data_IF_628250269836
#
_entry.id   IF_628250269836
#
_cell.length_a   1.000
_cell.length_b   1.000
_cell.length_c   1.000
_cell.angle_alpha   90.00
_cell.angle_beta   90.00
_cell.angle_gamma   90.00
#
_symmetry.space_group_name_H-M   'P 1'
#
loop_
_entity.id
_entity.type
_entity.pdbx_description
1 polymer ?
#
# COMPACT_ATOMS: atom_id res chain seq x y z
N UNK A 1 15.75 -22.21 -7.69
CA UNK A 1 15.39 -20.46 -7.94
C UNK A 1 13.62 -20.19 -8.78
N UNK A 2 13.48 -21.25 -9.59
CA UNK A 2 12.61 -21.34 -10.21
C UNK A 2 11.23 -21.32 -9.02
N UNK A 3 11.12 -21.78 -7.91
CA UNK A 3 9.68 -21.73 -7.21
C UNK A 3 10.00 -20.23 -6.35
N UNK A 4 11.14 -19.56 -5.94
CA UNK A 4 11.24 -18.45 -5.23
C UNK A 4 10.90 -17.59 -6.19
N UNK A 5 11.08 -17.22 -7.46
CA UNK A 5 10.36 -16.46 -8.60
C UNK A 5 9.08 -16.70 -8.98
N UNK A 6 8.29 -18.09 -8.85
CA UNK A 6 6.54 -18.03 -8.93
C UNK A 6 6.31 -17.72 -7.74
N UNK A 7 6.75 -18.04 -6.56
CA UNK A 7 6.25 -17.13 -5.12
C UNK A 7 6.28 -15.59 -5.08
N UNK A 8 7.31 -15.03 -5.52
CA UNK A 8 7.62 -13.53 -5.93
C UNK A 8 6.65 -13.29 -6.89
N UNK A 9 6.10 -13.82 -7.72
CA UNK A 9 5.02 -13.40 -9.11
C UNK A 9 3.83 -13.64 -8.35
N UNK A 10 3.44 -14.83 -7.58
CA UNK A 10 2.13 -14.59 -6.48
C UNK A 10 2.25 -13.25 -5.94
N UNK A 11 3.04 -13.07 -4.94
CA UNK A 11 3.16 -11.83 -3.74
C UNK A 11 2.81 -10.96 -4.70
N UNK A 12 3.34 -10.34 -5.67
CA UNK A 12 2.99 -9.17 -6.93
C UNK A 12 1.54 -9.05 -7.09
N UNK A 13 1.21 -10.25 -7.65
CA UNK A 13 -0.16 -10.39 -8.18
C UNK A 13 -0.96 -10.25 -6.88
N UNK A 14 -1.21 -11.20 -5.48
CA UNK A 14 -1.73 -10.86 -4.60
C UNK A 14 -1.80 -9.14 -4.19
N UNK A 15 -0.76 -8.46 -4.38
CA UNK A 15 -0.41 -6.82 -3.63
C UNK A 15 -1.30 -6.02 -5.04
N UNK A 16 -1.17 -6.26 -5.99
CA UNK A 16 -1.86 -6.08 -7.26
C UNK A 16 -3.12 -6.04 -6.99
N UNK A 17 -4.04 -6.77 -6.60
CA UNK A 17 -5.33 -7.52 -6.92
C UNK A 17 -5.94 -6.47 -5.27
N UNK A 18 -5.24 -6.34 -4.39
CA UNK A 18 -5.38 -5.67 -3.10
C UNK A 18 -5.82 -4.17 -3.35
N UNK A 19 -4.88 -3.55 -4.41
CA UNK A 19 -4.72 -2.13 -4.49
C UNK A 19 -5.80 -1.93 -5.70
N UNK A 20 -6.23 -3.00 -6.75
CA UNK A 20 -7.21 -2.65 -7.42
C UNK A 20 -8.67 -2.56 -6.21
N UNK A 21 -9.12 -3.79 -5.70
CA UNK A 21 -10.38 -3.38 -4.68
C UNK A 21 -9.95 -2.86 -4.04
N UNK A 22 -9.24 -2.26 -3.04
CA UNK A 22 -8.98 -0.74 -2.56
C UNK A 22 -9.56 0.23 -3.71
N UNK A 23 -9.20 0.62 -4.64
CA UNK A 23 -9.15 1.19 -5.76
C UNK A 23 -10.85 1.54 -5.91
N UNK A 24 -11.43 0.37 -6.22
CA UNK A 24 -12.73 -0.16 -6.98
C UNK A 24 -13.97 0.22 -5.52
N UNK A 25 -13.32 -0.05 -4.49
CA UNK A 25 -14.21 0.26 -3.07
C UNK A 25 -14.19 2.03 -3.11
N UNK A 26 -13.23 2.50 -3.23
CA UNK A 26 -13.03 3.82 -3.34
C UNK A 26 -13.96 4.66 -3.68
N UNK A 27 -14.17 4.54 -5.36
CA UNK A 27 -15.21 4.52 -6.64
C UNK A 27 -16.56 4.65 -6.13
N UNK A 28 -16.60 2.97 -5.67
CA UNK A 28 -18.20 3.01 -4.76
C UNK A 28 -18.49 3.69 -3.95
N UNK A 29 -17.42 4.14 -3.04
CA UNK A 29 -18.23 4.71 -1.64
C UNK A 29 -18.14 6.58 -2.23
N UNK A 30 -17.14 6.92 -3.27
CA UNK A 30 -17.49 8.17 -4.07
C UNK A 30 -18.89 8.60 -4.42
N UNK A 31 -19.37 6.95 -5.23
CA UNK A 31 -20.58 7.62 -6.32
C UNK A 31 -21.65 7.65 -4.96
N UNK A 32 -21.66 6.38 -4.27
CA UNK A 32 -23.22 6.01 -3.31
C UNK A 32 -23.11 7.14 -1.78
N UNK A 33 -22.09 7.29 -1.08
CA UNK A 33 -22.27 8.44 0.26
C UNK A 33 -21.91 9.27 -0.20
N UNK A 34 -21.96 10.54 -1.15
CA UNK A 34 -22.05 11.74 -1.13
C UNK A 34 -20.45 11.98 -0.32
N UNK A 35 -19.32 11.31 -0.06
CA UNK A 35 -18.59 11.18 0.44
C UNK A 35 -17.71 13.24 0.36
N UNK A 36 -17.52 13.68 1.94
CA UNK A 36 -16.54 14.81 1.80
C UNK A 36 -15.12 14.69 1.18
N UNK A 37 -15.15 15.60 0.49
CA UNK A 37 -14.23 15.67 -0.33
C UNK A 37 -12.80 15.71 0.23
N UNK A 38 -12.91 16.15 1.63
CA UNK A 38 -11.29 15.87 2.28
C UNK A 38 -11.40 14.27 2.93
N UNK A 39 -12.41 13.61 3.04
CA UNK A 39 -12.15 11.78 3.46
C UNK A 39 -11.54 11.33 2.50
N UNK A 40 -12.42 11.92 0.73
CA UNK A 40 -11.74 11.20 -0.12
C UNK A 40 -10.61 11.46 -0.04
N UNK A 41 -9.94 12.31 -0.40
CA UNK A 41 -8.48 12.94 -0.25
C UNK A 41 -7.68 12.22 0.61
N UNK A 42 -7.97 11.88 1.73
CA UNK A 42 -7.60 11.13 2.68
C UNK A 42 -7.01 9.77 2.31
N UNK A 43 -8.35 9.06 1.80
CA UNK A 43 -8.28 7.84 1.30
C UNK A 43 -7.41 7.18 0.16
N UNK A 44 -7.43 8.64 -0.58
CA UNK A 44 -6.51 8.50 -2.01
C UNK A 44 -5.02 8.36 -1.27
N UNK A 45 -4.83 9.68 -0.42
CA UNK A 45 -3.41 9.71 0.27
C UNK A 45 -3.08 8.37 0.79
N UNK A 46 -4.24 7.28 1.15
CA UNK A 46 -3.80 6.39 2.02
C UNK A 46 -3.35 5.13 0.61
N UNK A 47 -4.43 5.33 -0.35
CA UNK A 47 -3.96 4.19 -1.03
C UNK A 47 -3.12 4.48 -1.72
N UNK A 48 -2.22 6.01 -2.25
CA UNK A 48 -0.98 6.38 -2.60
C UNK A 48 -0.04 6.12 -2.09
N UNK A 49 0.21 6.19 -0.55
CA UNK A 49 1.39 5.69 0.38
C UNK A 49 1.37 4.10 0.33
N UNK A 50 0.14 3.79 0.27
CA UNK A 50 0.48 2.18 0.60
C UNK A 50 0.53 1.41 -0.46
N UNK A 51 0.29 2.34 -1.52
CA UNK A 51 1.04 1.84 -2.93
C UNK A 51 2.93 1.41 -2.84
N UNK A 52 3.01 2.79 -2.44
CA UNK A 52 4.56 3.19 -2.59
C UNK A 52 4.85 2.46 -1.45
N UNK A 53 4.52 1.80 -0.36
CA UNK A 53 4.71 1.29 0.78
C UNK A 53 5.24 -0.40 0.12
N UNK A 54 3.95 -0.77 -0.23
CA UNK A 54 4.11 -2.18 -0.86
C UNK A 54 5.12 -2.92 -2.05
N UNK A 55 4.98 -1.26 -2.80
CA UNK A 55 6.73 -1.57 -3.77
C UNK A 55 7.50 -1.63 -3.27
N UNK A 56 8.15 -0.81 -2.37
CA UNK A 56 9.27 -1.01 -1.49
C UNK A 56 9.52 -1.92 -0.67
N UNK A 57 8.28 -2.75 -0.55
CA UNK A 57 8.19 -3.87 0.11
C UNK A 57 9.12 -5.43 -0.79
N UNK A 58 8.16 -5.35 -1.73
CA UNK A 58 8.34 -6.20 -2.60
C UNK A 58 9.81 -5.75 -3.41
N UNK A 59 10.48 -4.65 -3.91
CA UNK A 59 11.65 -4.90 -3.60
C UNK A 59 12.43 -5.69 -2.95
N UNK A 60 12.67 -5.42 -1.43
CA UNK A 60 13.46 -5.59 -0.71
C UNK A 60 13.07 -7.32 -0.14
N UNK A 61 12.28 -7.95 -0.86
CA UNK A 61 12.04 -9.33 -0.82
C UNK A 61 12.89 -9.88 -2.32
N UNK A 62 12.14 -9.49 -3.34
CA UNK A 62 13.16 -9.94 -4.23
C UNK A 62 14.77 -9.85 -4.29
N UNK A 63 15.46 -8.61 -3.84
CA UNK A 63 16.82 -8.64 -3.25
C UNK A 63 17.41 -9.48 -2.48
N UNK A 64 16.63 -9.66 -1.32
CA UNK A 64 16.85 -10.95 -0.23
C UNK A 64 17.07 -12.52 -0.90
N UNK A 65 15.95 -12.24 -2.33
CA UNK A 65 15.93 -13.44 -2.61
C UNK A 65 17.27 -13.76 -3.86
N UNK A 66 17.34 -12.91 -4.64
CA UNK A 66 18.46 -12.55 -5.32
C UNK A 66 19.77 -11.96 -5.19
N UNK A 67 20.58 -12.57 -3.64
CA UNK A 67 21.61 -11.60 -3.68
C UNK A 67 22.85 -11.25 -4.54
N UNK A 68 22.46 -10.02 -4.95
CA UNK A 68 24.00 -9.23 -5.09
C UNK A 68 25.01 -9.29 -3.91
N UNK A 69 26.39 -8.31 -4.19
CA UNK A 69 26.97 -8.44 -3.26
C UNK A 69 26.98 -7.41 -2.09
N UNK A 70 25.85 -6.74 -2.00
CA UNK A 70 25.19 -5.66 -1.46
C UNK A 70 23.67 -5.88 -1.45
N UNK A 71 23.01 -7.31 -1.66
CA UNK A 71 21.70 -7.43 -1.37
C UNK A 71 21.02 -7.14 -0.39
N UNK A 72 21.76 -7.09 0.80
CA UNK A 72 21.23 -7.39 2.32
C UNK A 72 20.98 -5.46 2.15
N UNK A 73 21.87 -4.70 2.33
CA UNK A 73 21.81 -2.98 2.43
C UNK A 73 20.90 -2.85 1.63
N UNK A 74 20.83 -3.33 -0.18
CA UNK A 74 19.34 -2.27 -0.60
C UNK A 74 18.24 -3.35 0.14
N UNK A 75 18.38 -4.13 0.41
CA UNK A 75 16.90 -4.62 0.98
C UNK A 75 16.28 -3.67 1.95
N UNK A 76 17.49 -3.74 2.87
CA UNK A 76 16.77 -3.46 4.46
C UNK A 76 16.64 -1.52 4.28
N UNK A 77 17.45 -0.62 3.18
CA UNK A 77 16.69 0.54 3.37
C UNK A 77 15.33 0.26 2.91
N UNK A 78 15.12 -0.67 1.44
CA UNK A 78 13.77 -0.65 1.10
C UNK A 78 12.69 -0.96 2.19
N UNK A 79 13.21 -2.28 2.96
CA UNK A 79 12.57 -2.38 4.20
C UNK A 79 11.89 -0.64 5.24
N UNK A 80 12.75 -0.06 5.43
CA UNK A 80 12.62 1.16 6.11
C UNK A 80 11.85 2.14 5.71
N UNK A 81 11.89 1.99 4.05
CA UNK A 81 11.11 2.85 3.19
C UNK A 81 9.52 2.42 3.55
N UNK A 82 9.62 1.07 2.98
CA UNK A 82 8.25 0.60 3.08
C UNK A 82 7.65 0.52 4.75
N UNK A 83 8.05 0.77 5.82
CA UNK A 83 7.48 0.70 6.83
C UNK A 83 7.25 1.98 6.96
N UNK A 84 7.76 3.28 6.78
CA UNK A 84 7.69 4.76 7.13
C UNK A 84 6.32 4.66 6.20
N UNK A 85 6.33 4.72 4.92
CA UNK A 85 5.58 4.73 3.94
C UNK A 85 3.89 3.99 4.18
N UNK A 86 3.96 3.09 4.73
CA UNK A 86 3.01 2.47 5.33
C UNK A 86 2.40 2.89 6.77
N UNK A 87 3.37 3.49 7.19
CA UNK A 87 2.92 4.25 8.69
C UNK A 87 2.05 5.57 8.35
N UNK A 88 2.54 5.88 7.50
CA UNK A 88 1.94 7.37 6.81
C UNK A 88 0.39 7.07 6.34
N UNK A 89 0.58 6.09 5.28
CA UNK A 89 -0.46 5.27 4.63
C UNK A 89 -1.76 5.19 5.72
N UNK A 90 -1.19 4.89 6.72
CA UNK A 90 -2.39 4.01 7.90
C UNK A 90 -2.59 5.71 8.59
N UNK A 91 -2.07 6.60 8.76
CA UNK A 91 -2.30 8.01 9.28
C UNK A 91 -3.59 8.33 8.71
N UNK A 92 -3.06 8.71 7.01
CA UNK A 92 -4.32 9.15 6.42
C UNK A 92 -6.11 8.07 6.03
N UNK A 93 -5.73 7.19 6.39
CA UNK A 93 -7.04 5.91 6.51
C UNK A 93 -7.33 6.23 7.66
N UNK A 94 -6.91 6.74 9.06
CA UNK A 94 -7.56 6.64 10.32
C UNK A 94 -8.03 8.24 10.64
N UNK A 95 -7.46 9.05 9.42
CA UNK A 95 -8.28 10.39 9.14
C UNK A 95 -9.26 10.56 8.61
N UNK A 96 -9.03 10.13 7.66
CA UNK A 96 -10.70 9.77 6.85
C UNK A 96 -11.68 8.94 7.65
N UNK A 97 -11.47 8.02 8.23
CA UNK A 97 -12.26 7.33 9.18
C UNK A 97 -12.81 8.30 10.28
N UNK A 98 -12.37 8.72 10.91
CA UNK A 98 -12.57 10.19 12.13
C UNK A 98 -13.20 10.99 11.44
N UNK A 99 -13.24 11.20 9.99
CA UNK A 99 -14.12 12.63 9.29
C UNK A 99 -15.42 12.01 8.92
N UNK A 100 -15.44 10.68 8.12
CA UNK A 100 -17.01 10.20 8.07
C UNK A 100 -17.44 9.86 9.53
N UNK A 101 -16.95 9.32 10.47
CA UNK A 101 -17.56 9.12 11.61
C UNK A 101 -18.11 10.14 11.82
N UNK A 102 -17.35 11.75 12.27
CA UNK A 102 -17.98 13.07 12.48
C UNK A 102 -19.03 13.07 11.54
N UNK A 103 -18.82 13.02 9.97
CA UNK A 103 -20.10 13.34 8.99
C UNK A 103 -21.34 12.86 9.55
N UNK A 104 -21.20 11.63 9.79
CA UNK A 104 -22.55 10.77 10.12
C UNK A 104 -23.45 11.08 11.51
N UNK A 105 -22.86 11.83 12.45
CA UNK A 105 -23.47 12.50 13.80
C UNK A 105 -24.05 13.33 13.35
#
# INVERSE_FOLDING_TARGET
>A
MFLEQEVYGMLNWGFAIVIVVEFFFVIHLWISQKFDKGSFIFILSHIIFFFFAGYNLLIAINTFENETGMGSEEASVHIVIAGVLWALSVIFLLFSFSRLAKAKK
#
